data_IF_226187128578
#
_entry.id   IF_226187128578
#
_cell.length_a   1.000
_cell.length_b   1.000
_cell.length_c   1.000
_cell.angle_alpha   90.00
_cell.angle_beta   90.00
_cell.angle_gamma   90.00
#
_symmetry.space_group_name_H-M   'P 1'
#
loop_
_entity.id
_entity.type
_entity.pdbx_description
1 polymer ?
#
# COMPACT_ATOMS: atom_id res chain seq x y z
N UNK A 1 16.55 -60.45 48.66
CA UNK A 1 15.94 -59.42 48.87
C UNK A 1 16.08 -58.94 47.43
N UNK A 2 15.32 -59.17 47.01
CA UNK A 2 14.84 -57.76 45.44
C UNK A 2 14.16 -56.77 46.01
N UNK A 3 14.85 -55.75 45.88
CA UNK A 3 14.40 -54.19 46.17
C UNK A 3 15.50 -52.87 45.62
N UNK A 4 16.38 -53.58 45.08
CA UNK A 4 17.53 -52.53 44.88
C UNK A 4 17.31 -52.36 43.27
N UNK A 5 16.34 -53.46 42.45
CA UNK A 5 16.60 -52.68 40.90
C UNK A 5 15.78 -52.04 40.31
N UNK A 6 14.62 -51.63 41.01
CA UNK A 6 13.83 -50.70 40.62
C UNK A 6 14.45 -49.07 41.00
N UNK A 7 15.48 -48.87 41.28
CA UNK A 7 15.95 -47.53 41.59
C UNK A 7 17.03 -47.29 41.04
N UNK A 8 17.52 -48.18 39.65
CA UNK A 8 18.90 -48.66 38.63
C UNK A 8 17.63 -48.13 37.40
N UNK A 9 16.59 -48.46 37.38
CA UNK A 9 16.13 -48.40 36.31
C UNK A 9 15.60 -47.17 35.84
N UNK A 10 15.43 -46.29 36.83
CA UNK A 10 14.96 -44.79 36.13
C UNK A 10 16.20 -43.98 35.92
N UNK A 11 17.30 -44.35 35.66
CA UNK A 11 18.78 -43.44 34.89
C UNK A 11 19.44 -44.37 33.71
N UNK A 12 18.27 -44.48 32.77
CA UNK A 12 18.25 -44.24 31.02
C UNK A 12 18.37 -42.95 30.97
N UNK A 13 19.82 -42.49 30.63
CA UNK A 13 20.02 -41.45 29.75
C UNK A 13 19.23 -40.18 29.74
N UNK A 14 19.72 -39.52 30.44
CA UNK A 14 19.60 -38.10 30.56
C UNK A 14 20.60 -37.56 29.16
N UNK A 15 19.97 -37.38 28.29
CA UNK A 15 19.75 -36.48 26.84
C UNK A 15 20.47 -35.42 27.37
N UNK A 16 21.78 -35.04 27.08
CA UNK A 16 21.79 -33.66 26.75
C UNK A 16 20.88 -32.56 26.28
N UNK A 17 20.96 -31.49 27.75
CA UNK A 17 19.82 -30.91 26.56
C UNK A 17 20.00 -29.99 25.53
N UNK A 18 19.59 -30.87 23.99
CA UNK A 18 19.91 -30.22 22.93
C UNK A 18 19.80 -29.15 22.52
N UNK A 19 20.76 -28.02 22.70
CA UNK A 19 20.81 -26.65 22.72
C UNK A 19 19.74 -25.93 21.81
N UNK A 20 18.29 -25.15 22.38
CA UNK A 20 17.42 -25.23 21.36
C UNK A 20 17.83 -24.94 19.96
N UNK A 21 16.88 -25.60 19.47
CA UNK A 21 17.39 -26.08 17.40
C UNK A 21 16.94 -24.42 16.99
N UNK A 22 16.17 -23.36 17.49
CA UNK A 22 15.97 -22.57 16.87
C UNK A 22 17.14 -21.39 16.83
N UNK A 23 18.03 -21.70 17.10
CA UNK A 23 20.03 -21.11 17.12
C UNK A 23 20.78 -21.72 16.26
N UNK A 24 20.42 -23.25 15.90
CA UNK A 24 21.15 -23.66 14.87
C UNK A 24 20.24 -24.35 13.18
N UNK A 25 19.37 -24.20 13.25
CA UNK A 25 18.35 -24.47 12.14
C UNK A 25 17.95 -23.17 11.94
N UNK A 26 18.39 -22.38 10.75
CA UNK A 26 18.50 -21.27 9.95
C UNK A 26 16.45 -21.40 9.54
N UNK A 27 15.91 -20.42 9.87
CA UNK A 27 14.30 -20.80 9.61
C UNK A 27 14.58 -20.50 8.04
N UNK A 28 13.38 -21.62 7.91
CA UNK A 28 13.03 -21.93 6.28
C UNK A 28 13.60 -20.77 5.56
N UNK A 29 13.89 -21.13 4.22
CA UNK A 29 14.58 -20.47 3.58
C UNK A 29 12.90 -19.42 3.20
N UNK A 30 12.59 -17.88 2.93
CA UNK A 30 12.04 -17.59 2.67
C UNK A 30 11.40 -17.52 1.10
N UNK A 31 10.46 -18.48 0.54
CA UNK A 31 10.57 -18.45 -1.33
C UNK A 31 10.27 -17.01 -1.49
N UNK A 32 11.44 -16.89 -2.88
CA UNK A 32 10.98 -15.73 -3.60
C UNK A 32 9.66 -15.43 -3.81
N UNK A 33 8.97 -14.34 -3.00
CA UNK A 33 7.55 -14.13 -3.11
C UNK A 33 6.58 -13.99 -1.63
N UNK A 34 7.53 -14.33 -0.87
CA UNK A 34 7.00 -14.63 1.00
C UNK A 34 6.70 -13.38 1.57
N UNK A 35 7.07 -12.07 0.91
CA UNK A 35 6.62 -11.29 1.57
C UNK A 35 5.00 -10.70 1.24
N UNK A 36 4.24 -10.76 2.25
CA UNK A 36 2.56 -10.33 2.08
C UNK A 36 3.19 -9.62 2.50
N UNK A 37 2.76 -8.47 1.39
CA UNK A 37 2.68 -6.67 1.52
C UNK A 37 1.55 -6.77 2.52
N UNK A 38 2.00 -6.74 3.67
CA UNK A 38 0.64 -5.66 4.35
C UNK A 38 0.44 -4.72 4.00
N UNK A 39 -0.90 -5.07 3.56
CA UNK A 39 -1.63 -3.73 2.54
C UNK A 39 -1.95 -2.62 3.16
N UNK A 40 -1.12 -1.28 2.90
CA UNK A 40 -0.84 0.10 3.16
C UNK A 40 -1.99 0.56 3.42
N UNK A 41 -3.31 -0.43 3.54
CA UNK A 41 -4.68 0.93 3.09
C UNK A 41 -5.08 0.49 5.41
N UNK A 42 -4.80 1.85 5.43
CA UNK A 42 -5.60 2.00 6.93
C UNK A 42 -6.76 1.54 6.73
N UNK A 43 -7.42 0.88 8.24
CA UNK A 43 -8.51 0.49 8.70
C UNK A 43 -9.26 1.25 8.83
N UNK A 44 -10.29 1.87 7.86
CA UNK A 44 -11.30 2.64 7.71
C UNK A 44 -12.52 2.57 8.49
N UNK A 45 -12.69 1.28 9.33
CA UNK A 45 -13.61 1.34 10.31
C UNK A 45 -13.33 2.22 11.37
N UNK A 46 -14.00 2.56 12.26
CA UNK A 46 -13.70 2.66 13.73
C UNK A 46 -13.09 1.70 14.61
N UNK A 47 -11.58 2.02 15.40
CA UNK A 47 -10.85 1.30 15.73
C UNK A 47 -11.99 0.76 17.34
N UNK A 48 -12.49 -0.75 16.92
CA UNK A 48 -13.02 -1.69 17.79
C UNK A 48 -12.21 -1.54 19.44
N UNK A 49 -12.32 -0.78 20.30
CA UNK A 49 -11.64 -0.76 21.62
C UNK A 49 -10.80 -2.47 22.09
N UNK A 50 -10.29 -2.20 22.86
CA UNK A 50 -9.49 -3.40 23.45
C UNK A 50 -10.47 -4.38 23.83
N UNK A 51 -11.16 -4.31 24.40
CA UNK A 51 -12.58 -5.08 24.53
C UNK A 51 -12.86 -4.75 25.99
N UNK A 52 -13.59 -5.17 27.36
CA UNK A 52 -13.75 -5.58 28.45
C UNK A 52 -12.72 -6.02 28.75
N UNK A 53 -12.05 -5.26 29.60
CA UNK A 53 -10.77 -5.80 30.47
C UNK A 53 -11.24 -6.07 32.28
N UNK A 54 -12.43 -5.83 32.28
CA UNK A 54 -12.27 -5.87 33.74
C UNK A 54 -12.55 -7.41 34.40
N UNK A 55 -12.45 -8.61 33.38
CA UNK A 55 -12.70 -10.14 33.77
C UNK A 55 -11.70 -10.27 35.08
N UNK A 56 -10.84 -9.75 35.57
CA UNK A 56 -10.08 -10.20 36.81
C UNK A 56 -10.62 -9.03 37.84
N UNK A 57 -11.50 -7.98 37.97
CA UNK A 57 -11.62 -6.79 38.41
C UNK A 57 -13.12 -6.78 39.30
N UNK A 58 -13.91 -7.84 37.96
CA UNK A 58 -15.42 -7.74 38.35
C UNK A 58 -15.52 -8.61 39.91
N UNK A 59 -16.72 -8.28 40.44
CA UNK A 59 -17.11 -8.83 41.88
C UNK A 59 -17.99 -10.22 41.18
N UNK A 60 -18.32 -10.86 42.30
CA UNK A 60 -19.69 -12.44 41.28
C UNK A 60 -20.91 -11.77 41.41
N UNK A 61 -21.21 -10.49 42.26
CA UNK A 61 -22.72 -10.20 41.68
C UNK A 61 -22.29 -9.33 39.74
N UNK A 62 -21.52 -8.23 39.25
CA UNK A 62 -21.31 -7.74 38.48
C UNK A 62 -20.89 -8.76 37.42
N UNK A 63 -20.33 -9.77 37.95
CA UNK A 63 -20.69 -11.30 36.73
C UNK A 63 -22.02 -11.29 36.26
N UNK A 64 -22.75 -11.59 37.19
CA UNK A 64 -24.18 -12.05 37.05
C UNK A 64 -24.78 -10.68 36.17
N UNK A 65 -24.34 -9.39 37.04
CA UNK A 65 -25.24 -8.38 36.17
C UNK A 65 -24.99 -8.28 34.54
N UNK A 66 -23.58 -7.92 34.40
CA UNK A 66 -23.02 -8.15 33.22
C UNK A 66 -23.65 -9.09 32.14
N UNK A 67 -23.45 -10.67 32.83
CA UNK A 67 -24.19 -11.33 31.81
C UNK A 67 -25.41 -11.78 30.92
N UNK A 68 -26.34 -10.94 32.22
CA UNK A 68 -27.84 -10.51 31.98
C UNK A 68 -27.91 -9.01 30.76
N UNK A 69 -26.62 -8.21 30.61
CA UNK A 69 -26.85 -7.42 29.68
C UNK A 69 -25.96 -7.49 28.57
N UNK A 70 -25.41 -8.37 28.39
CA UNK A 70 -24.83 -8.91 27.28
C UNK A 70 -26.23 -9.40 25.93
N UNK A 71 -26.55 -10.56 26.58
CA UNK A 71 -27.84 -10.93 25.91
C UNK A 71 -28.56 -9.47 24.88
N UNK A 72 -28.85 -8.96 25.99
CA UNK A 72 -29.67 -7.76 25.50
C UNK A 72 -29.15 -6.56 24.36
N UNK A 73 -27.58 -6.53 24.48
CA UNK A 73 -26.78 -6.15 23.94
C UNK A 73 -27.00 -6.61 22.55
N UNK A 74 -26.85 -7.80 22.43
CA UNK A 74 -26.55 -8.70 21.57
C UNK A 74 -28.25 -8.66 20.83
N UNK A 75 -29.15 -8.40 21.13
CA UNK A 75 -30.41 -8.18 21.06
C UNK A 75 -30.71 -6.84 20.26
N UNK A 76 -30.11 -5.80 20.78
CA UNK A 76 -30.37 -4.32 19.99
C UNK A 76 -28.96 -4.44 19.01
N UNK A 77 -28.05 -4.98 18.60
CA UNK A 77 -27.18 -5.07 17.67
C UNK A 77 -27.84 -5.28 16.59
N UNK A 78 -28.52 -6.87 17.28
CA UNK A 78 -28.98 -7.59 15.70
C UNK A 78 -30.51 -7.44 15.29
N UNK A 79 -31.42 -6.13 15.74
CA UNK A 79 -32.56 -5.73 15.29
C UNK A 79 -31.93 -4.56 14.36
N UNK A 80 -31.09 -3.56 14.75
CA UNK A 80 -30.03 -2.84 14.83
C UNK A 80 -29.48 -3.24 12.75
N UNK A 81 -28.79 -4.35 12.72
CA UNK A 81 -28.12 -4.92 11.56
C UNK A 81 -29.50 -5.70 10.20
N UNK A 82 -30.59 -5.91 11.43
CA UNK A 82 -32.03 -5.87 10.36
C UNK A 82 -32.43 -5.23 9.84
N UNK A 83 -32.24 -3.87 10.56
CA UNK A 83 -32.76 -2.41 9.87
C UNK A 83 -31.90 -1.80 8.72
N UNK A 84 -30.51 -1.82 9.12
CA UNK A 84 -29.97 -1.57 8.47
C UNK A 84 -29.59 -2.29 6.99
N UNK A 85 -29.54 -3.53 6.96
CA UNK A 85 -29.85 -4.83 5.80
C UNK A 85 -31.50 -4.16 5.00
N UNK A 86 -32.35 -3.74 5.72
CA UNK A 86 -33.19 -3.60 4.85
C UNK A 86 -32.96 -2.13 3.92
N UNK A 87 -32.75 -1.09 4.68
CA UNK A 87 -32.63 0.08 3.89
C UNK A 87 -31.49 -0.02 2.91
N UNK A 88 -30.36 -0.93 3.07
CA UNK A 88 -29.44 -1.20 1.79
C UNK A 88 -30.17 -1.75 1.02
N UNK A 89 -31.01 -2.77 1.09
CA UNK A 89 -31.54 -3.80 0.31
C UNK A 89 -32.36 -2.56 -1.08
N UNK A 90 -33.52 -2.11 -0.27
CA UNK A 90 -34.37 -0.96 -0.57
C UNK A 90 -33.05 0.30 -1.50
N UNK A 91 -32.33 0.91 -1.22
CA UNK A 91 -31.50 1.23 -1.67
C UNK A 91 -30.79 1.29 -3.29
N UNK A 92 -30.09 -0.38 -2.93
CA UNK A 92 -30.08 -1.26 -3.97
C UNK A 92 -30.74 -1.32 -4.85
N UNK A 93 -32.31 -1.70 -4.80
CA UNK A 93 -33.72 -1.93 -5.64
C UNK A 93 -33.73 -0.66 -6.53
N UNK A 94 -33.82 0.19 -5.61
CA UNK A 94 -33.89 1.87 -6.14
C UNK A 94 -32.63 2.73 -7.12
N UNK A 95 -31.49 2.24 -6.78
CA UNK A 95 -30.55 2.34 -7.46
C UNK A 95 -29.93 1.76 -8.83
N UNK A 96 -30.11 0.19 -8.83
CA UNK A 96 -30.60 -0.50 -9.80
C UNK A 96 -31.81 -0.56 -10.66
N UNK A 97 -32.69 0.25 -10.50
CA UNK A 97 -33.75 0.76 -11.36
C UNK A 97 -33.97 2.23 -12.33
N UNK A 98 -32.74 3.22 -11.11
CA UNK A 98 -31.83 3.95 -11.68
C UNK A 98 -31.03 4.40 -12.71
N UNK A 99 -30.50 3.30 -12.70
CA UNK A 99 -29.16 2.62 -13.41
C UNK A 99 -30.19 1.68 -14.75
N UNK A 100 -30.92 1.35 -14.89
CA UNK A 100 -31.58 0.97 -15.96
C UNK A 100 -32.48 2.04 -16.73
N UNK A 101 -32.42 3.20 -15.93
CA UNK A 101 -33.12 4.24 -16.86
C UNK A 101 -32.72 4.49 -18.74
N UNK A 102 -32.75 4.22 -19.45
CA UNK A 102 -32.70 3.73 -20.45
C UNK A 102 -32.35 5.73 -21.38
N UNK A 103 -32.58 5.94 -20.81
CA UNK A 103 -32.26 7.45 -21.45
C UNK A 103 -31.26 7.94 -21.41
N UNK A 104 -30.51 7.48 -19.87
CA UNK A 104 -29.22 8.06 -19.80
C UNK A 104 -28.25 7.79 -20.43
N UNK A 105 -28.29 6.15 -20.93
CA UNK A 105 -27.97 5.02 -21.81
C UNK A 105 -28.14 5.78 -23.23
N UNK A 106 -28.77 6.28 -23.60
CA UNK A 106 -29.22 7.03 -25.14
C UNK A 106 -28.60 8.65 -25.08
N UNK A 107 -28.50 8.86 -24.04
CA UNK A 107 -27.71 10.17 -23.91
C UNK A 107 -26.39 10.30 -24.07
N UNK A 108 -25.60 9.22 -23.14
CA UNK A 108 -24.08 8.58 -23.77
C UNK A 108 -23.90 7.91 -24.83
N UNK A 109 -24.82 7.38 -25.62
CA UNK A 109 -24.87 7.24 -26.82
C UNK A 109 -24.63 8.01 -28.04
N UNK A 110 -25.27 8.67 -27.95
CA UNK A 110 -25.79 10.13 -28.73
C UNK A 110 -24.63 10.97 -28.70
N UNK A 111 -24.04 11.26 -27.15
CA UNK A 111 -22.97 12.75 -27.09
C UNK A 111 -21.47 11.39 -27.85
N UNK A 112 -21.39 9.88 -27.25
CA UNK A 112 -20.18 9.43 -28.32
C UNK A 112 -20.25 9.58 -29.77
N UNK A 113 -21.64 9.74 -30.40
CA UNK A 113 -21.54 10.00 -31.67
C UNK A 113 -21.21 11.40 -31.98
N UNK A 114 -21.71 12.73 -31.42
CA UNK A 114 -21.03 14.25 -31.47
C UNK A 114 -19.83 13.78 -31.58
N UNK A 115 -19.26 13.32 -30.19
CA UNK A 115 -18.01 13.67 -30.31
C UNK A 115 -16.77 12.70 -31.59
N UNK A 116 -17.48 11.72 -32.32
CA UNK A 116 -16.97 10.83 -33.10
C UNK A 116 -17.18 11.64 -34.61
N UNK A 117 -18.70 12.12 -34.96
CA UNK A 117 -18.55 13.39 -35.84
C UNK A 117 -17.41 14.92 -35.81
N UNK A 118 -17.55 15.09 -34.51
CA UNK A 118 -16.30 15.93 -34.87
C UNK A 118 -14.37 15.88 -34.77
N UNK A 119 -14.42 14.70 -34.29
CA UNK A 119 -13.07 14.26 -34.67
C UNK A 119 -13.05 13.11 -36.02
N UNK A 120 -13.73 13.45 -36.56
CA UNK A 120 -14.12 12.63 -38.32
C UNK A 120 -13.61 13.76 -38.79
N UNK A 121 -14.32 14.80 -38.36
CA UNK A 121 -14.35 16.17 -39.41
C UNK A 121 -12.99 17.18 -39.11
N UNK A 122 -12.31 17.57 -37.87
CA UNK A 122 -11.22 17.93 -37.25
C UNK A 122 -9.79 17.48 -37.09
N UNK A 123 -10.04 15.99 -37.27
CA UNK A 123 -8.45 14.73 -37.07
C UNK A 123 -8.16 14.38 -38.28
N UNK A 124 -7.88 14.24 -39.07
CA UNK A 124 -7.00 13.47 -39.99
C UNK A 124 -6.53 12.41 -39.62
N UNK A 125 -6.01 12.54 -38.25
CA UNK A 125 -5.91 10.64 -37.77
C UNK A 125 -6.34 10.49 -36.45
N UNK A 126 -6.80 9.64 -36.09
CA UNK A 126 -6.99 8.98 -34.67
C UNK A 126 -5.47 9.00 -33.67
N UNK A 127 -6.09 9.05 -32.53
CA UNK A 127 -4.66 8.92 -31.52
C UNK A 127 -4.34 7.42 -31.79
N UNK A 128 -5.04 6.63 -31.29
CA UNK A 128 -4.64 5.09 -31.81
C UNK A 128 -4.30 4.57 -32.90
N UNK A 129 -4.49 5.25 -34.40
CA UNK A 129 -4.31 4.76 -35.43
C UNK A 129 -2.73 5.61 -35.63
N UNK A 130 -2.68 6.98 -34.85
CA UNK A 130 -0.98 7.03 -34.64
C UNK A 130 -0.24 6.56 -34.21
N UNK A 131 -0.62 5.94 -33.49
CA UNK A 131 0.17 4.74 -32.24
C UNK A 131 0.47 3.76 -33.01
N UNK A 132 -0.75 3.00 -33.71
CA UNK A 132 -0.33 1.74 -34.25
C UNK A 132 0.37 1.97 -35.92
N UNK A 133 0.28 3.17 -36.42
CA UNK A 133 1.24 3.62 -37.79
C UNK A 133 2.96 3.98 -37.43
N UNK A 134 2.95 4.48 -35.61
CA UNK A 134 4.29 4.42 -35.16
C UNK A 134 4.52 3.15 -34.96
N UNK A 135 4.32 1.97 -34.30
CA UNK A 135 4.60 0.89 -34.26
C UNK A 135 4.56 -0.06 -35.35
N UNK A 136 4.01 0.23 -36.43
CA UNK A 136 4.15 -0.37 -37.45
C UNK A 136 5.63 0.44 -38.28
N UNK A 137 5.90 1.64 -38.33
CA UNK A 137 6.86 2.19 -38.41
C UNK A 137 8.40 1.91 -37.84
N UNK A 138 8.23 1.37 -36.37
CA UNK A 138 9.24 0.77 -35.32
C UNK A 138 9.73 -0.37 -36.01
N UNK A 139 8.45 -1.23 -36.33
CA UNK A 139 8.60 -2.58 -36.75
C UNK A 139 9.40 -2.77 -38.01
N UNK A 140 8.80 -2.01 -39.00
CA UNK A 140 9.68 -1.57 -40.14
C UNK A 140 11.05 -0.99 -40.37
N UNK A 141 11.29 -0.53 -39.21
CA UNK A 141 12.74 0.54 -39.04
C UNK A 141 13.57 -0.75 -38.51
N UNK A 142 12.93 -1.78 -37.26
CA UNK A 142 13.70 -2.85 -37.10
C UNK A 142 14.04 -3.84 -37.80
N UNK A 143 13.48 -4.08 -39.09
CA UNK A 143 13.77 -5.37 -40.30
C UNK A 143 15.16 -4.65 -41.03
N UNK A 144 15.27 -3.25 -41.10
CA UNK A 144 16.42 -2.28 -41.89
C UNK A 144 17.60 -2.08 -40.36
N UNK A 145 17.17 -2.51 -39.14
CA UNK A 145 18.44 -2.48 -38.15
C UNK A 145 18.36 -3.76 -37.64
N UNK A 146 18.37 -4.47 -37.76
CA UNK A 146 19.09 -6.14 -36.95
C UNK A 146 20.43 -6.72 -36.86
N UNK A 147 20.93 -5.46 -37.41
CA UNK A 147 23.03 -5.54 -36.58
C UNK A 147 22.25 -3.88 -35.61
N UNK A 148 22.73 -4.45 -34.87
CA UNK A 148 23.05 -3.28 -33.24
C UNK A 148 21.31 -3.18 -32.79
N UNK A 149 20.88 -3.65 -31.76
CA UNK A 149 20.19 -3.07 -30.77
C UNK A 149 21.55 -2.45 -29.68
N UNK A 150 20.95 -1.32 -29.65
CA UNK A 150 21.62 -0.45 -28.81
C UNK A 150 20.80 0.37 -27.82
N UNK A 151 20.68 -0.68 -27.48
CA UNK A 151 19.64 0.16 -26.16
C UNK A 151 19.73 -0.41 -24.34
N UNK A 152 20.32 -1.82 -24.37
CA UNK A 152 20.53 -1.78 -23.27
C UNK A 152 21.54 -2.00 -22.80
N UNK A 153 22.80 -2.67 -24.10
CA UNK A 153 24.25 -2.60 -23.73
C UNK A 153 24.77 -0.62 -23.82
N UNK A 154 24.14 0.30 -24.57
CA UNK A 154 24.41 1.35 -24.91
C UNK A 154 24.60 2.04 -23.58
N UNK A 155 23.88 1.55 -22.77
CA UNK A 155 22.84 2.49 -21.11
C UNK A 155 23.97 2.03 -20.30
N UNK A 156 24.86 0.57 -20.22
CA UNK A 156 25.42 0.39 -19.16
C UNK A 156 26.79 0.84 -20.05
N UNK A 157 27.06 2.09 -19.33
CA UNK A 157 28.41 2.75 -19.57
C UNK A 157 28.50 4.11 -19.92
N UNK A 158 27.31 4.74 -20.41
CA UNK A 158 27.30 6.27 -21.04
C UNK A 158 26.00 6.78 -20.05
N UNK A 159 26.70 6.45 -18.41
CA UNK A 159 25.75 7.48 -17.60
C UNK A 159 26.80 8.94 -17.45
N UNK A 160 26.21 9.88 -17.57
CA UNK A 160 26.70 11.12 -17.32
C UNK A 160 27.14 11.20 -16.08
N UNK A 161 26.96 10.45 -15.19
CA UNK A 161 27.58 10.29 -13.84
C UNK A 161 28.66 9.01 -13.85
N UNK A 162 29.22 9.82 -12.76
CA UNK A 162 30.67 9.23 -12.70
C UNK A 162 30.36 7.49 -11.84
N UNK A 163 30.82 6.46 -11.70
CA UNK A 163 30.65 5.35 -11.00
C UNK A 163 30.97 5.69 -9.80
N UNK A 164 29.60 5.19 -8.71
CA UNK A 164 30.38 5.40 -7.28
C UNK A 164 31.35 4.89 -6.73
N UNK A 165 32.39 5.42 -6.36
CA UNK A 165 33.50 4.74 -5.98
C UNK A 165 33.46 5.04 -4.52
N UNK A 166 33.47 3.57 -3.20
CA UNK A 166 33.45 3.57 -2.00
C UNK A 166 33.94 4.60 -1.40
N UNK A 167 35.40 4.18 -1.61
CA UNK A 167 36.43 4.73 -0.96
C UNK A 167 36.40 6.60 -1.50
N UNK A 168 36.38 6.91 -2.62
CA UNK A 168 36.36 8.54 -3.10
C UNK A 168 34.84 9.21 -2.86
N UNK A 169 33.53 8.61 -2.40
CA UNK A 169 32.81 8.94 -2.62
C UNK A 169 31.47 8.76 -1.08
N UNK A 170 32.18 7.99 -0.27
CA UNK A 170 31.70 7.48 0.62
C UNK A 170 31.75 8.93 1.87
N UNK A 171 33.28 9.25 1.27
CA UNK A 171 33.86 10.84 2.02
C UNK A 171 32.93 11.64 1.98
N UNK A 172 31.59 11.84 2.28
CA UNK A 172 31.21 13.31 2.20
C UNK A 172 31.77 13.49 3.50
N UNK A 173 32.86 14.24 3.34
CA UNK A 173 33.48 14.87 4.27
C UNK A 173 32.53 15.67 4.72
N UNK A 174 32.20 15.58 5.64
CA UNK A 174 31.66 17.09 7.19
C UNK A 174 32.20 17.91 6.71
N UNK A 175 30.78 18.51 6.20
CA UNK A 175 30.91 20.20 5.67
C UNK A 175 30.72 20.86 6.99
N UNK A 176 32.33 21.30 7.74
CA UNK A 176 32.24 22.17 8.98
C UNK A 176 31.38 23.29 8.27
N UNK A 177 29.76 23.18 8.90
CA UNK A 177 29.02 24.11 8.28
C UNK A 177 29.17 25.19 10.10
N UNK A 178 29.64 26.76 9.80
CA UNK A 178 30.13 27.21 10.99
C UNK A 178 28.61 27.97 10.95
N UNK A 179 27.57 27.06 12.33
CA UNK A 179 26.60 27.93 12.97
C UNK A 179 26.92 29.10 13.45
N UNK A 180 26.89 30.19 12.19
CA UNK A 180 27.03 31.46 12.43
C UNK A 180 25.43 32.24 12.63
N UNK A 181 24.83 32.65 13.32
CA UNK A 181 23.58 32.78 13.76
C UNK A 181 23.40 34.16 12.85
N UNK A 182 23.95 34.63 12.67
CA UNK A 182 23.71 36.15 11.98
C UNK A 182 24.06 35.70 10.00
N UNK A 183 24.64 34.87 10.12
CA UNK A 183 24.59 34.27 8.51
C UNK A 183 23.42 33.19 8.20
N UNK A 184 23.08 32.68 9.36
CA UNK A 184 21.47 31.79 8.67
C UNK A 184 20.23 32.90 8.82
N UNK A 185 20.11 33.83 9.64
CA UNK A 185 18.95 35.29 9.64
C UNK A 185 18.87 36.03 8.39
N UNK A 186 20.78 36.09 8.04
CA UNK A 186 20.01 36.92 7.04
C UNK A 186 19.89 36.06 5.50
N UNK A 187 20.19 35.11 5.49
CA UNK A 187 19.57 34.11 4.23
C UNK A 187 18.06 33.29 4.38
N UNK A 188 17.76 33.69 5.65
CA UNK A 188 16.49 33.55 5.84
C UNK A 188 15.59 34.83 5.22
N UNK A 189 16.35 35.86 5.89
CA UNK A 189 15.64 37.41 5.53
C UNK A 189 15.59 37.64 4.08
N UNK A 190 16.52 37.34 3.73
CA UNK A 190 16.93 37.25 2.15
C UNK A 190 15.65 36.90 1.31
N UNK A 191 15.17 35.38 1.90
CA UNK A 191 14.23 34.86 0.87
C UNK A 191 12.55 35.00 1.72
N UNK A 192 12.70 35.45 2.91
CA UNK A 192 11.48 35.51 3.59
C UNK A 192 11.02 36.69 4.41
N UNK A 193 11.60 37.81 4.18
CA UNK A 193 11.77 39.20 4.65
C UNK A 193 10.37 39.69 3.10
N UNK A 194 9.59 39.45 3.17
CA UNK A 194 8.26 39.86 2.38
C UNK A 194 8.14 41.51 2.41
N UNK A 195 9.13 42.19 1.59
CA UNK A 195 8.86 43.13 1.35
C UNK A 195 7.70 43.48 -0.06
N UNK A 196 6.70 43.93 0.42
CA UNK A 196 5.53 44.57 0.08
C UNK A 196 5.66 43.97 -1.59
N UNK A 197 5.92 43.28 -2.24
CA UNK A 197 5.51 42.78 -4.13
C UNK A 197 4.07 43.20 -4.47
N UNK A 198 4.08 44.42 -4.77
CA UNK A 198 2.59 44.89 -5.64
C UNK A 198 2.91 43.69 -6.77
N UNK A 199 2.03 42.55 -7.12
CA UNK A 199 1.69 42.39 -8.50
C UNK A 199 0.93 42.74 -9.38
N UNK A 200 0.87 44.05 -9.95
CA UNK A 200 0.45 44.67 -11.31
C UNK A 200 -0.21 43.18 -12.36
N UNK A 201 -1.01 42.87 -11.90
CA UNK A 201 -1.58 41.97 -13.40
C UNK A 201 -1.89 42.98 -14.42
N UNK A 202 -1.25 42.48 -15.90
CA UNK A 202 -1.88 43.27 -17.00
C UNK A 202 -3.49 42.20 -17.40
#
# INVERSE_FOLDING_TARGET
>A
MEGDEELLAQTEVKVEPKRDEWMTTLPPERKPGGVTMQSTKFSRGPKEGRGDTSVWTDTPLDRAQKAKMNPLREIESLTKKIYLYGSYLEAYNEATALASNDEDKKRASEDADLVDKYNKAKRSKTLVQKHQEEVANKSKKKSKQVKQQPGKQEWMGQHPWKPWDREKDLTAGRKSINFDSESMTKDLSSRFSSGNFQRNFL
#
